data_IF_194039207383
#
_entry.id   IF_194039207383
#
_cell.length_a   1.000
_cell.length_b   1.000
_cell.length_c   1.000
_cell.angle_alpha   90.00
_cell.angle_beta   90.00
_cell.angle_gamma   90.00
#
_symmetry.space_group_name_H-M   'P 1'
#
loop_
_entity.id
_entity.type
_entity.pdbx_description
1 polymer ?
#
# COMPACT_ATOMS: atom_id res chain seq x y z
N UNK A 1 18.91 -14.01 19.58
CA UNK A 1 18.04 -13.83 19.65
C UNK A 1 16.73 -12.92 19.61
N UNK A 2 17.19 -11.85 19.69
CA UNK A 2 16.43 -10.23 19.86
C UNK A 2 16.22 -9.68 18.46
N UNK A 3 17.06 -10.18 17.68
CA UNK A 3 16.95 -9.47 16.31
C UNK A 3 15.42 -9.63 15.52
N UNK A 4 14.84 -11.07 15.61
CA UNK A 4 13.93 -11.37 14.78
C UNK A 4 12.14 -11.23 15.58
N UNK A 5 12.61 -10.96 16.69
CA UNK A 5 11.09 -10.29 17.36
C UNK A 5 10.91 -8.95 16.89
N UNK A 6 12.20 -7.84 17.06
CA UNK A 6 12.11 -7.02 16.95
C UNK A 6 11.61 -6.28 15.31
N UNK A 7 12.13 -7.15 14.17
CA UNK A 7 12.05 -7.19 12.65
C UNK A 7 10.36 -7.69 13.17
N UNK A 8 9.56 -8.55 13.32
CA UNK A 8 8.37 -8.92 13.26
C UNK A 8 7.41 -8.10 13.70
N UNK A 9 7.96 -7.00 14.72
CA UNK A 9 7.35 -6.21 15.45
C UNK A 9 6.70 -4.55 14.60
N UNK A 10 8.52 -4.23 13.71
CA UNK A 10 8.42 -3.58 12.63
C UNK A 10 7.56 -4.01 11.38
N UNK A 11 7.39 -5.06 11.03
CA UNK A 11 6.48 -5.43 9.54
C UNK A 11 4.85 -4.97 10.16
N UNK A 12 4.90 -5.44 11.39
CA UNK A 12 3.19 -5.29 11.89
C UNK A 12 2.99 -4.39 12.11
N UNK A 13 3.94 -3.14 12.71
CA UNK A 13 3.42 -2.07 12.63
C UNK A 13 3.35 -1.45 11.35
N UNK A 14 4.16 -1.51 10.22
CA UNK A 14 3.96 -0.44 9.35
C UNK A 14 2.49 -1.34 8.43
N UNK A 15 2.50 -2.39 8.21
CA UNK A 15 1.32 -2.95 8.05
C UNK A 15 -0.09 -2.26 8.48
N UNK A 16 -0.02 -2.57 9.67
CA UNK A 16 -0.92 -1.45 10.79
C UNK A 16 -1.35 -0.40 9.82
N UNK A 17 -0.26 0.70 9.82
CA UNK A 17 -0.01 2.47 9.24
C UNK A 17 -0.87 2.19 7.89
N UNK A 18 -0.24 1.34 7.62
CA UNK A 18 -1.10 1.21 5.61
C UNK A 18 -2.34 0.85 5.68
N UNK A 19 -2.75 -0.18 6.51
CA UNK A 19 -4.44 -0.53 6.60
C UNK A 19 -4.86 0.91 7.02
N UNK A 20 -4.76 1.69 8.01
CA UNK A 20 -5.18 2.92 8.43
C UNK A 20 -5.47 4.17 7.69
N UNK A 21 -4.17 4.00 6.93
CA UNK A 21 -4.46 4.79 5.81
C UNK A 21 -5.54 4.68 4.69
N UNK A 22 -5.61 3.23 4.76
CA UNK A 22 -6.51 3.19 3.06
C UNK A 22 -7.65 3.34 3.95
N UNK A 23 -8.36 2.57 5.34
CA UNK A 23 -9.29 2.64 5.65
C UNK A 23 -10.15 4.54 5.65
N UNK A 24 -8.75 5.48 6.25
CA UNK A 24 -9.21 6.59 6.24
C UNK A 24 -8.93 7.24 4.89
N UNK A 25 -8.57 7.04 4.23
CA UNK A 25 -8.78 7.38 2.59
C UNK A 25 -10.80 7.00 1.88
N UNK A 26 -10.93 5.55 2.66
CA UNK A 26 -11.99 5.27 1.97
C UNK A 26 -13.53 6.46 2.59
N UNK A 27 -12.84 6.72 4.20
CA UNK A 27 -13.59 7.72 5.00
C UNK A 27 -13.90 8.96 4.64
N UNK A 28 -12.09 9.39 3.92
CA UNK A 28 -12.35 11.17 3.74
C UNK A 28 -11.30 11.28 2.54
N UNK A 29 -11.71 12.85 2.35
CA UNK A 29 -10.80 13.57 1.33
C UNK A 29 -9.29 13.37 2.05
N UNK A 30 -8.49 12.69 1.20
CA UNK A 30 -7.26 12.08 1.50
C UNK A 30 -6.03 13.53 2.02
N UNK A 31 -6.38 14.67 1.30
CA UNK A 31 -5.60 16.12 1.68
C UNK A 31 -6.30 16.05 3.47
N UNK A 32 -7.20 15.85 4.05
CA UNK A 32 -7.55 16.36 5.32
C UNK A 32 -7.25 14.70 6.35
N UNK A 33 -6.67 14.18 5.57
CA UNK A 33 -6.09 12.90 6.19
C UNK A 33 -4.61 13.16 7.24
N UNK A 34 -4.70 13.03 8.44
CA UNK A 34 -3.35 13.17 9.27
C UNK A 34 -2.75 12.48 9.86
N UNK A 35 -0.92 12.45 10.40
CA UNK A 35 -0.37 11.99 10.61
C UNK A 35 -0.73 11.16 12.24
N UNK A 36 -2.01 12.25 12.86
CA UNK A 36 -2.65 11.76 14.18
C UNK A 36 -3.78 10.65 14.15
N UNK A 37 -4.51 10.66 12.85
CA UNK A 37 -5.54 9.63 12.90
C UNK A 37 -5.22 8.62 12.35
N UNK A 38 -3.95 8.55 11.45
CA UNK A 38 -3.53 7.23 10.91
C UNK A 38 -2.72 6.63 12.31
N UNK A 39 -2.07 7.13 13.27
CA UNK A 39 -1.74 6.33 14.48
C UNK A 39 -2.61 6.53 15.32
N UNK A 40 -4.28 7.20 15.19
CA UNK A 40 -5.02 6.98 16.41
C UNK A 40 -5.75 5.88 15.79
N UNK A 41 -5.93 5.35 14.71
CA UNK A 41 -6.47 4.60 14.33
C UNK A 41 -5.74 2.86 13.88
N UNK A 42 -4.87 3.33 13.89
CA UNK A 42 -3.69 2.04 13.90
C UNK A 42 -3.33 1.57 15.06
N UNK A 43 -3.62 2.56 16.16
CA UNK A 43 -3.55 2.16 17.76
C UNK A 43 -1.67 2.08 18.01
N UNK A 44 -0.98 3.05 17.39
CA UNK A 44 -0.01 3.47 17.64
C UNK A 44 0.42 4.18 17.89
N UNK A 45 1.52 4.81 18.24
CA UNK A 45 2.51 5.83 19.46
C UNK A 45 2.91 6.75 17.53
N UNK A 46 2.50 8.04 17.60
CA UNK A 46 3.10 9.02 16.55
C UNK A 46 5.37 8.93 16.20
N UNK A 47 5.47 8.42 17.28
CA UNK A 47 6.86 7.63 17.48
C UNK A 47 7.64 6.47 15.94
N UNK A 48 6.21 5.86 16.44
CA UNK A 48 6.10 4.30 15.39
C UNK A 48 5.86 4.94 14.34
N UNK A 49 4.87 5.68 14.00
CA UNK A 49 4.84 6.21 12.71
C UNK A 49 6.05 7.05 11.92
N UNK A 50 6.88 7.60 12.22
CA UNK A 50 8.09 8.21 12.11
C UNK A 50 9.20 7.24 12.24
N UNK A 51 9.03 6.10 12.46
CA UNK A 51 10.04 5.41 12.40
C UNK A 51 9.71 4.24 11.13
N UNK A 52 8.62 4.89 9.98
CA UNK A 52 8.66 4.08 9.46
C UNK A 52 8.25 4.76 8.17
N UNK A 53 7.60 6.16 7.71
CA UNK A 53 7.63 6.90 7.32
C UNK A 53 7.54 8.27 7.82
N UNK A 54 8.05 9.48 7.16
CA UNK A 54 8.57 10.50 7.16
C UNK A 54 7.25 11.32 7.24
N UNK A 55 6.21 11.14 6.74
CA UNK A 55 4.89 11.60 6.35
C UNK A 55 4.14 10.79 5.80
N UNK A 56 2.83 11.91 5.25
CA UNK A 56 1.58 10.33 4.45
C UNK A 56 2.11 10.22 2.99
N UNK A 57 2.75 11.13 2.77
CA UNK A 57 3.35 10.76 1.30
C UNK A 57 3.81 9.96 0.56
N UNK A 58 5.02 9.80 1.81
CA UNK A 58 5.85 7.96 1.47
C UNK A 58 5.20 7.00 1.87
N UNK A 59 3.75 7.05 2.46
CA UNK A 59 2.68 5.80 2.60
C UNK A 59 2.04 5.58 1.05
N UNK A 60 1.70 6.98 0.63
CA UNK A 60 1.30 7.09 -0.77
C UNK A 60 2.27 6.49 -1.72
N UNK A 61 3.63 6.99 -1.56
CA UNK A 61 4.17 6.32 -2.92
C UNK A 61 4.89 5.10 -2.76
N UNK A 62 4.59 4.44 -1.39
CA UNK A 62 5.41 2.60 -1.21
C UNK A 62 3.79 2.30 -2.06
N UNK A 63 3.10 2.49 -1.83
CA UNK A 63 1.14 1.88 -2.34
C UNK A 63 1.76 2.15 -3.98
N UNK A 64 1.78 2.75 -4.37
CA UNK A 64 1.90 3.43 -5.81
C UNK A 64 2.99 2.67 -6.42
N UNK A 65 3.94 2.56 -5.68
CA UNK A 65 5.39 1.60 -6.39
C UNK A 65 4.97 0.02 -6.19
N UNK A 66 4.37 -0.13 -5.58
CA UNK A 66 3.84 -1.65 -5.28
C UNK A 66 3.20 -2.20 -6.01
N UNK A 67 1.91 -1.07 -6.52
CA UNK A 67 0.91 -1.16 -7.22
C UNK A 67 1.40 -1.21 -9.14
N UNK A 68 2.55 0.06 -8.81
CA UNK A 68 2.99 0.19 -10.40
C UNK A 68 3.80 -1.50 -10.82
N UNK A 69 4.40 -1.79 -9.56
CA UNK A 69 5.30 -2.73 -9.72
C UNK A 69 4.52 -4.04 -10.31
N UNK A 70 3.39 -4.43 -9.58
CA UNK A 70 2.83 -5.26 -10.15
C UNK A 70 2.37 -5.33 -11.45
N UNK A 71 1.72 -4.25 -11.62
CA UNK A 71 1.22 -3.93 -12.87
C UNK A 71 1.98 -4.46 -14.51
N UNK A 72 3.64 -3.73 -13.99
CA UNK A 72 4.21 -3.87 -14.77
C UNK A 72 4.96 -5.39 -14.80
N UNK A 73 5.24 -6.07 -13.95
CA UNK A 73 5.03 -7.40 -14.08
C UNK A 73 4.48 -8.50 -14.32
N UNK A 74 3.32 -7.99 -14.54
CA UNK A 74 2.46 -8.69 -15.22
C UNK A 74 2.30 -8.42 -16.60
N UNK A 75 2.14 -7.10 -16.83
CA UNK A 75 2.54 -6.67 -18.40
C UNK A 75 3.63 -7.27 -18.92
N UNK A 76 4.42 -7.59 -18.51
CA UNK A 76 6.39 -8.18 -18.99
C UNK A 76 5.36 -9.90 -19.09
N UNK A 77 4.39 -10.38 -18.63
CA UNK A 77 4.03 -11.77 -18.91
C UNK A 77 3.38 -12.00 -19.54
N UNK A 78 2.99 -10.72 -20.26
CA UNK A 78 2.04 -10.76 -21.55
C UNK A 78 2.96 -10.39 -23.08
N UNK A 79 2.85 -11.02 -23.91
CA UNK A 79 3.41 -10.52 -24.94
C UNK A 79 1.97 -9.70 -26.10
N UNK A 80 2.70 -8.83 -26.34
CA UNK A 80 2.48 -7.34 -26.52
C UNK A 80 0.95 -7.82 -28.05
N UNK A 81 1.11 -9.20 -29.03
CA UNK A 81 0.32 -9.71 -29.80
C UNK A 81 -0.71 -10.48 -29.21
N UNK A 82 -1.13 -10.77 -27.62
CA UNK A 82 -1.85 -11.63 -26.73
C UNK A 82 -3.15 -10.59 -26.28
N UNK A 83 -2.49 -9.51 -25.76
CA UNK A 83 -2.94 -8.30 -25.25
C UNK A 83 -4.41 -7.78 -26.36
N UNK A 84 -3.90 -7.52 -27.72
CA UNK A 84 -4.69 -7.03 -28.57
C UNK A 84 -5.64 -7.87 -28.95
N UNK A 85 -5.33 -9.43 -29.04
CA UNK A 85 -6.18 -10.30 -29.50
C UNK A 85 -7.01 -10.78 -28.68
N UNK A 86 -6.73 -10.63 -27.62
CA UNK A 86 -7.29 -11.33 -26.17
C UNK A 86 -7.62 -10.36 -25.35
N UNK A 87 -7.79 -8.75 -25.24
CA UNK A 87 -7.89 -8.12 -24.13
C UNK A 87 -8.73 -8.79 -22.41
N UNK A 88 -9.11 -10.08 -22.74
CA UNK A 88 -9.71 -10.12 -21.43
C UNK A 88 -9.30 -10.53 -20.19
N UNK A 89 -8.25 -11.17 -20.32
CA UNK A 89 -7.19 -11.61 -19.05
C UNK A 89 -6.72 -10.21 -18.37
N UNK A 90 -6.50 -9.10 -19.34
CA UNK A 90 -6.70 -7.64 -19.30
C UNK A 90 -7.50 -7.02 -18.05
N UNK A 91 -8.53 -7.27 -18.73
CA UNK A 91 -9.98 -6.59 -17.98
C UNK A 91 -10.61 -7.74 -16.70
N UNK A 92 -10.31 -8.76 -16.89
CA UNK A 92 -10.76 -9.50 -15.66
C UNK A 92 -9.21 -9.20 -14.46
N UNK A 93 -8.49 -8.88 -14.81
CA UNK A 93 -7.50 -8.03 -13.96
C UNK A 93 -7.68 -7.19 -13.51
N UNK A 94 -8.34 -5.86 -14.11
CA UNK A 94 -9.23 -4.28 -13.91
C UNK A 94 -10.18 -4.92 -12.59
N UNK A 95 -10.98 -5.63 -12.84
CA UNK A 95 -11.80 -6.36 -11.68
C UNK A 95 -11.60 -7.14 -10.82
N UNK A 96 -10.28 -7.40 -10.86
CA UNK A 96 -10.25 -7.65 -9.63
C UNK A 96 -9.45 -6.69 -8.26
N UNK A 97 -8.74 -5.36 -9.24
CA UNK A 97 -8.11 -4.67 -8.88
C UNK A 97 -9.25 -3.54 -8.10
N UNK A 98 -10.32 -2.99 -8.73
CA UNK A 98 -11.53 -2.18 -8.47
C UNK A 98 -12.59 -3.09 -7.54
#
# INVERSE_FOLDING_TARGET
MAGKAKYKSAIRSKKMIRYAYIELALEKEVEKITVKDIAEKAGISRGTFYAHYSDIYAIVEEIENETMGKILEFLNDYKDEDIIKNPLPLLKMLSDFL
#
